data_IF_021487006520
#
_entry.id   IF_021487006520
#
_cell.length_a   1.000
_cell.length_b   1.000
_cell.length_c   1.000
_cell.angle_alpha   90.00
_cell.angle_beta   90.00
_cell.angle_gamma   90.00
#
_symmetry.space_group_name_H-M   'P 1'
#
loop_
_entity.id
_entity.type
_entity.pdbx_description
1 polymer ?
#
# COMPACT_ATOMS: atom_id res chain seq x y z
N UNK A 1 54.70 19.12 -30.42
CA UNK A 1 53.68 18.08 -30.55
C UNK A 1 53.40 17.58 -29.65
N UNK A 2 52.26 18.29 -28.94
CA UNK A 2 50.91 19.33 -29.49
C UNK A 2 49.85 18.61 -30.33
N UNK A 3 49.16 18.31 -29.54
CA UNK A 3 47.41 17.64 -30.67
C UNK A 3 46.91 16.64 -30.02
N UNK A 4 46.36 17.02 -28.86
CA UNK A 4 45.32 15.62 -28.51
C UNK A 4 44.40 16.34 -27.70
N UNK A 5 44.61 17.50 -27.29
CA UNK A 5 43.11 18.30 -26.07
C UNK A 5 42.47 18.89 -26.97
N UNK A 6 41.50 18.30 -28.08
CA UNK A 6 40.89 19.21 -28.84
C UNK A 6 39.15 18.15 -29.29
N UNK A 7 38.74 17.05 -28.73
CA UNK A 7 37.61 16.21 -28.60
C UNK A 7 36.79 16.79 -27.84
N UNK A 8 36.82 17.76 -26.72
CA UNK A 8 35.44 18.18 -25.74
C UNK A 8 35.14 19.77 -26.41
N UNK A 9 35.26 20.08 -27.53
CA UNK A 9 34.90 21.17 -27.97
C UNK A 9 34.30 21.56 -29.70
N UNK A 10 33.08 20.66 -29.72
CA UNK A 10 32.50 20.27 -31.13
C UNK A 10 31.18 19.56 -30.96
N UNK A 11 30.61 20.10 -29.82
CA UNK A 11 29.03 19.99 -29.66
C UNK A 11 28.52 20.78 -28.78
N UNK A 12 28.46 22.15 -28.61
CA UNK A 12 27.78 23.15 -28.19
C UNK A 12 27.61 23.74 -29.38
N UNK A 13 26.46 24.26 -30.01
CA UNK A 13 25.60 24.50 -30.44
C UNK A 13 23.89 24.72 -30.89
N UNK A 14 23.21 24.00 -30.54
CA UNK A 14 21.62 24.76 -30.66
C UNK A 14 20.45 24.27 -29.86
N UNK A 15 19.89 25.52 -29.85
CA UNK A 15 18.18 24.98 -29.26
C UNK A 15 18.12 25.34 -27.29
N UNK A 16 16.62 25.44 -26.95
CA UNK A 16 16.80 27.34 -27.03
C UNK A 16 16.31 27.51 -25.33
N UNK A 17 15.68 28.76 -24.76
CA UNK A 17 16.03 29.17 -23.25
C UNK A 17 14.86 28.78 -22.16
N UNK A 18 15.55 28.19 -21.40
CA UNK A 18 14.71 29.00 -20.08
C UNK A 18 13.36 28.61 -19.71
N UNK A 19 13.05 27.71 -19.26
CA UNK A 19 11.90 27.88 -18.39
C UNK A 19 11.63 28.47 -17.46
N UNK A 20 10.64 29.32 -17.64
CA UNK A 20 10.10 30.27 -16.37
C UNK A 20 10.01 30.09 -15.17
N UNK A 21 11.26 29.90 -14.04
CA UNK A 21 10.97 29.08 -12.54
C UNK A 21 9.32 30.34 -11.81
N UNK A 22 8.69 29.68 -11.81
CA UNK A 22 7.86 30.11 -10.59
C UNK A 22 8.31 30.05 -9.23
N UNK A 23 8.71 31.75 -9.43
CA UNK A 23 9.12 31.88 -8.10
C UNK A 23 8.12 32.45 -7.30
N UNK A 24 7.86 31.54 -5.84
CA UNK A 24 7.51 31.51 -4.88
C UNK A 24 6.99 32.75 -3.99
N UNK A 25 6.31 34.00 -4.75
CA UNK A 25 6.41 34.71 -3.55
C UNK A 25 5.72 34.83 -2.66
N UNK A 26 6.19 34.76 -1.82
CA UNK A 26 5.22 34.46 -0.44
C UNK A 26 4.54 35.95 -0.84
N UNK A 27 3.00 36.13 -0.60
CA UNK A 27 2.26 37.02 -0.41
C UNK A 27 0.81 36.61 0.59
N UNK A 28 1.38 36.75 2.08
CA UNK A 28 1.07 37.35 3.18
C UNK A 28 0.00 38.54 2.87
N UNK A 29 -1.38 38.14 2.43
CA UNK A 29 -2.10 39.07 2.65
C UNK A 29 -3.94 38.33 3.21
N UNK A 30 -3.56 38.74 4.72
CA UNK A 30 -5.10 39.40 5.30
C UNK A 30 -5.72 40.17 5.07
N UNK A 31 -6.84 39.83 4.08
CA UNK A 31 -7.41 41.18 3.70
C UNK A 31 -8.88 40.50 3.01
N UNK A 32 -9.65 40.57 3.62
CA UNK A 32 -11.02 40.84 2.74
C UNK A 32 -11.50 41.77 2.03
N UNK A 33 -11.89 40.93 0.62
CA UNK A 33 -12.84 41.84 -0.42
C UNK A 33 -13.49 40.64 -1.28
N UNK A 34 -14.72 40.75 -1.01
CA UNK A 34 -15.07 40.40 -2.10
C UNK A 34 -15.56 41.70 -2.89
N UNK A 35 -14.85 41.94 -4.16
CA UNK A 35 -14.87 42.80 -5.10
C UNK A 35 -14.90 42.32 -6.65
N UNK A 36 -16.24 42.89 -7.27
CA UNK A 36 -16.21 43.14 -8.79
C UNK A 36 -16.11 42.48 -9.53
N UNK A 37 -17.63 41.30 -9.85
CA UNK A 37 -17.91 40.49 -11.19
C UNK A 37 -18.56 41.08 -12.20
N UNK A 38 -17.64 42.60 -12.71
CA UNK A 38 -17.93 43.91 -13.50
C UNK A 38 -16.68 43.49 -14.92
N UNK A 39 -15.61 42.63 -14.63
CA UNK A 39 -14.60 42.62 -15.46
C UNK A 39 -14.17 41.69 -16.44
N UNK A 40 -15.07 40.78 -16.53
CA UNK A 40 -14.96 39.57 -17.90
C UNK A 40 -15.63 40.22 -19.02
N UNK A 41 -16.56 41.14 -19.35
CA UNK A 41 -17.46 40.97 -20.40
C UNK A 41 -16.97 42.30 -21.37
N UNK A 42 -15.94 42.22 -21.78
CA UNK A 42 -15.42 42.93 -22.43
C UNK A 42 -14.15 41.92 -23.59
N UNK A 43 -14.11 40.78 -23.79
CA UNK A 43 -14.03 40.18 -24.62
C UNK A 43 -15.26 40.16 -25.82
N UNK A 44 -15.20 41.44 -26.65
CA UNK A 44 -15.29 41.64 -28.03
C UNK A 44 -16.05 39.87 -28.60
N UNK A 45 -17.23 40.38 -29.22
CA UNK A 45 -17.81 39.87 -30.33
C UNK A 45 -17.00 39.94 -31.61
N UNK A 46 -15.88 39.17 -31.99
CA UNK A 46 -15.52 39.13 -33.44
C UNK A 46 -16.68 38.77 -34.22
N UNK A 47 -16.61 39.58 -34.94
CA UNK A 47 -17.10 39.56 -36.01
C UNK A 47 -17.38 38.47 -37.36
N UNK A 48 -17.78 37.42 -37.38
CA UNK A 48 -17.72 36.53 -38.86
C UNK A 48 -18.84 36.76 -39.66
N UNK A 49 -18.01 37.32 -40.99
CA UNK A 49 -18.80 37.55 -41.78
C UNK A 49 -19.71 36.73 -42.66
N UNK A 50 -20.86 35.97 -42.61
CA UNK A 50 -21.70 35.37 -43.07
C UNK A 50 -21.91 34.30 -42.85
N UNK A 51 -22.18 33.65 -41.26
CA UNK A 51 -22.90 32.74 -40.53
C UNK A 51 -24.10 33.03 -40.06
N UNK A 52 -25.13 32.86 -40.58
CA UNK A 52 -26.38 32.98 -40.26
C UNK A 52 -27.00 31.97 -39.01
N UNK A 53 -26.03 32.25 -37.65
CA UNK A 53 -26.77 31.94 -35.99
C UNK A 53 -28.19 31.18 -36.35
N UNK A 54 -29.13 30.50 -36.09
CA UNK A 54 -29.78 30.34 -35.88
C UNK A 54 -29.87 30.94 -34.81
N UNK A 55 -30.73 31.54 -34.19
CA UNK A 55 -31.25 31.88 -32.35
C UNK A 55 -32.06 31.10 -32.31
N UNK A 56 -31.05 30.18 -31.14
CA UNK A 56 -31.87 29.06 -30.48
C UNK A 56 -32.85 29.80 -29.12
N UNK A 57 -33.84 29.51 -29.16
CA UNK A 57 -34.45 30.24 -27.68
C UNK A 57 -34.03 30.06 -26.93
N UNK A 58 -33.00 31.05 -26.21
CA UNK A 58 -32.83 30.70 -24.50
C UNK A 58 -33.92 30.40 -23.69
N UNK A 59 -34.21 29.30 -23.27
CA UNK A 59 -35.21 29.11 -21.83
C UNK A 59 -35.16 30.17 -21.26
N UNK A 60 -36.04 30.70 -20.68
CA UNK A 60 -36.36 32.04 -20.42
C UNK A 60 -36.42 31.76 -18.59
N UNK A 61 -35.48 30.88 -18.10
CA UNK A 61 -35.68 30.47 -16.86
C UNK A 61 -34.33 29.54 -16.22
N UNK A 62 -33.28 30.29 -16.47
CA UNK A 62 -32.23 30.17 -16.46
C UNK A 62 -32.19 30.24 -14.70
N UNK A 63 -33.31 30.91 -14.07
CA UNK A 63 -33.41 30.54 -12.73
C UNK A 63 -33.44 29.33 -11.65
N UNK A 64 -34.89 28.16 -12.96
CA UNK A 64 -34.87 26.99 -12.39
C UNK A 64 -34.23 25.91 -12.54
N UNK A 65 -32.94 26.26 -13.99
CA UNK A 65 -32.37 25.13 -13.98
C UNK A 65 -30.84 24.84 -13.57
N UNK A 66 -30.88 26.35 -12.53
CA UNK A 66 -29.71 26.30 -11.28
C UNK A 66 -30.05 25.49 -9.86
N UNK A 67 -31.61 25.48 -9.74
CA UNK A 67 -31.55 24.19 -8.70
C UNK A 67 -31.08 23.32 -9.04
N UNK A 68 -31.97 22.56 -10.17
CA UNK A 68 -31.67 21.42 -11.08
C UNK A 68 -30.07 20.90 -11.17
N UNK A 69 -29.24 22.04 -11.48
CA UNK A 69 -27.46 21.81 -11.55
C UNK A 69 -27.03 21.68 -9.99
N UNK A 70 -27.80 22.96 -9.13
CA UNK A 70 -27.19 22.36 -7.33
C UNK A 70 -27.14 20.94 -7.09
N UNK A 71 -28.36 20.37 -7.92
CA UNK A 71 -28.30 18.69 -7.57
C UNK A 71 -26.67 17.72 -8.12
N UNK A 72 -26.37 18.20 -9.11
CA UNK A 72 -24.86 17.62 -9.58
C UNK A 72 -23.76 18.36 -9.87
N UNK A 73 -23.30 18.49 -8.52
CA UNK A 73 -22.29 18.79 -8.20
C UNK A 73 -21.67 18.31 -6.63
N UNK A 74 -22.10 17.46 -6.48
CA UNK A 74 -21.74 16.35 -5.41
C UNK A 74 -20.28 16.13 -5.07
N UNK A 75 -19.01 17.11 -6.22
CA UNK A 75 -17.82 16.90 -5.78
C UNK A 75 -17.48 17.56 -4.84
N UNK A 76 -18.31 18.10 -4.27
CA UNK A 76 -17.68 18.66 -2.69
C UNK A 76 -18.25 18.40 -1.63
N UNK A 77 -19.03 17.30 -1.52
CA UNK A 77 -19.48 16.44 -0.62
C UNK A 77 -17.49 14.85 -0.75
N UNK A 78 -17.23 14.78 -1.91
CA UNK A 78 -15.89 13.58 -1.56
C UNK A 78 -14.85 14.40 -1.23
N UNK A 79 -15.07 15.63 -1.74
CA UNK A 79 -13.84 16.91 -0.89
C UNK A 79 -13.44 17.05 0.82
N UNK A 80 -14.61 16.94 1.54
CA UNK A 80 -15.50 17.09 2.90
C UNK A 80 -15.45 15.99 3.89
N UNK A 81 -15.58 14.64 2.89
CA UNK A 81 -15.72 13.37 3.42
C UNK A 81 -14.27 12.55 4.08
N UNK A 82 -13.22 12.71 3.62
CA UNK A 82 -12.00 12.09 3.19
C UNK A 82 -10.79 12.46 4.17
N UNK A 83 -10.69 13.58 4.89
CA UNK A 83 -9.48 14.70 5.82
C UNK A 83 -10.30 14.57 7.28
N UNK A 84 -10.74 13.86 7.75
CA UNK A 84 -10.90 13.72 9.18
C UNK A 84 -10.61 12.00 9.25
N UNK A 85 -9.58 11.42 8.31
CA UNK A 85 -8.70 10.24 9.04
C UNK A 85 -8.05 10.31 10.27
N UNK A 86 -8.88 10.31 11.35
CA UNK A 86 -8.84 10.20 12.84
C UNK A 86 -7.49 8.74 12.52
N UNK A 87 -6.43 8.70 11.99
CA UNK A 87 -5.62 7.69 11.44
C UNK A 87 -5.63 6.96 13.72
N UNK A 88 -6.47 6.31 13.74
CA UNK A 88 -6.83 5.39 14.89
C UNK A 88 -5.02 5.51 15.39
N UNK A 89 -4.36 4.72 14.55
CA UNK A 89 -3.21 4.10 15.19
C UNK A 89 -2.16 5.34 15.72
N UNK A 90 -2.01 6.74 14.76
CA UNK A 90 -1.28 7.59 15.56
C UNK A 90 -1.70 8.88 16.60
N UNK A 91 -3.54 8.92 16.62
CA UNK A 91 -4.22 9.51 17.83
C UNK A 91 -4.02 8.31 19.41
N UNK A 92 -3.95 7.20 18.58
CA UNK A 92 -4.03 6.09 20.20
C UNK A 92 -2.40 6.04 20.85
N UNK A 93 -1.23 6.12 20.04
CA UNK A 93 -0.31 6.08 20.47
C UNK A 93 0.29 7.61 21.88
N UNK A 94 -0.16 8.51 20.89
CA UNK A 94 -0.38 9.65 21.90
C UNK A 94 -0.84 9.28 23.22
N UNK A 95 -2.42 9.28 23.56
CA UNK A 95 -3.19 8.98 24.91
C UNK A 95 -2.80 8.00 25.36
N UNK A 96 -1.67 6.89 25.19
CA UNK A 96 -1.50 6.08 26.07
C UNK A 96 -0.50 6.31 26.89
N UNK A 97 -0.67 6.46 28.77
CA UNK A 97 0.78 6.23 29.52
C UNK A 97 1.09 4.47 29.01
N UNK A 98 2.41 4.60 29.78
CA UNK A 98 3.31 3.41 29.70
C UNK A 98 2.48 2.20 30.68
N UNK A 99 1.38 2.54 31.57
CA UNK A 99 0.78 1.52 31.89
C UNK A 99 -0.35 0.98 31.34
N UNK A 100 -1.29 1.10 30.59
CA UNK A 100 -1.99 0.83 29.42
C UNK A 100 -1.69 0.65 28.45
N UNK A 101 -0.72 1.09 28.04
CA UNK A 101 0.31 0.21 26.91
C UNK A 101 0.48 -1.17 27.18
N UNK A 102 1.33 -1.14 28.71
CA UNK A 102 1.40 -2.65 28.58
C UNK A 102 0.30 -3.30 29.27
N UNK A 103 -0.36 -2.92 29.78
CA UNK A 103 -1.82 -3.52 29.99
C UNK A 103 -2.26 -4.05 28.27
N UNK A 104 -2.28 -3.36 27.47
CA UNK A 104 -2.91 -4.06 26.40
C UNK A 104 -2.35 -5.05 25.74
N UNK A 105 -0.71 -4.88 25.90
CA UNK A 105 0.18 -5.36 25.45
C UNK A 105 0.20 -6.75 26.17
N UNK A 106 0.60 -6.87 27.11
CA UNK A 106 0.19 -8.48 28.13
C UNK A 106 -0.98 -8.99 27.31
N UNK A 107 -2.48 -8.31 27.11
CA UNK A 107 -3.60 -9.35 26.68
C UNK A 107 -3.27 -9.59 25.41
N UNK A 108 -2.54 -8.99 24.28
CA UNK A 108 -2.71 -9.01 23.21
C UNK A 108 -1.67 -10.41 22.68
N UNK A 109 -0.36 -10.27 23.96
CA UNK A 109 0.42 -11.00 23.99
C UNK A 109 -0.39 -12.67 24.96
N UNK A 110 -0.85 -12.89 25.54
CA UNK A 110 -1.74 -13.84 26.47
C UNK A 110 -2.81 -14.61 25.40
N UNK A 111 -3.76 -13.60 24.33
CA UNK A 111 -4.44 -14.30 23.35
C UNK A 111 -3.74 -14.95 22.01
N UNK A 112 -2.47 -14.26 21.68
CA UNK A 112 -1.18 -15.26 21.12
C UNK A 112 -0.99 -16.68 21.72
N UNK A 113 -0.63 -16.50 23.25
CA UNK A 113 -0.38 -17.70 23.71
C UNK A 113 -0.84 -18.90 23.88
N UNK A 114 -2.18 -18.39 23.76
CA UNK A 114 -3.54 -19.15 23.91
C UNK A 114 -3.57 -20.35 22.52
N UNK A 115 -3.45 -19.02 20.96
CA UNK A 115 -3.24 -19.72 19.93
C UNK A 115 -2.32 -20.84 19.89
N UNK A 116 -0.92 -20.29 20.30
CA UNK A 116 0.18 -21.05 20.18
C UNK A 116 0.61 -22.31 21.20
N UNK A 117 -0.15 -22.25 22.05
CA UNK A 117 -0.16 -23.28 23.41
C UNK A 117 -0.71 -24.63 22.62
N UNK A 118 -1.63 -24.66 21.97
CA UNK A 118 -2.42 -26.14 21.31
C UNK A 118 -1.36 -26.55 20.15
N UNK A 119 -1.00 -25.29 19.65
CA UNK A 119 0.25 -26.36 17.90
C UNK A 119 1.23 -26.34 18.53
N UNK A 120 2.24 -25.83 19.81
CA UNK A 120 3.46 -26.47 20.59
C UNK A 120 2.79 -27.89 20.89
N UNK A 121 1.68 -27.77 21.71
CA UNK A 121 1.68 -28.87 22.57
C UNK A 121 1.18 -30.10 21.48
N UNK A 122 0.69 -29.82 19.98
CA UNK A 122 -0.19 -31.14 19.29
C UNK A 122 1.83 -31.13 18.50
N UNK A 123 2.09 -30.66 18.29
CA UNK A 123 3.93 -31.03 17.87
C UNK A 123 4.51 -31.97 19.34
N UNK A 124 4.88 -31.73 20.24
CA UNK A 124 5.18 -32.26 21.34
C UNK A 124 4.94 -33.38 21.64
N UNK A 125 3.17 -33.77 20.98
CA UNK A 125 2.31 -35.00 21.35
C UNK A 125 2.84 -35.68 20.19
N UNK A 126 2.88 -35.34 19.03
CA UNK A 126 3.24 -35.57 17.63
C UNK A 126 4.79 -36.50 17.76
N UNK A 127 5.78 -36.12 18.61
CA UNK A 127 7.03 -36.02 18.40
C UNK A 127 7.35 -37.23 19.37
N UNK A 128 6.82 -37.16 20.27
CA UNK A 128 6.43 -38.56 21.45
C UNK A 128 5.82 -39.90 21.11
N UNK A 129 4.82 -39.23 20.55
CA UNK A 129 3.94 -40.87 20.53
C UNK A 129 3.94 -41.16 18.51
N UNK A 130 4.57 -40.34 18.35
CA UNK A 130 4.53 -40.53 16.75
C UNK A 130 5.24 -40.73 16.13
N UNK A 131 6.89 -40.21 16.34
CA UNK A 131 7.79 -40.10 15.79
C UNK A 131 8.78 -40.66 17.17
N UNK A 132 8.32 -41.13 18.14
CA UNK A 132 9.23 -41.83 19.07
C UNK A 132 10.66 -40.99 19.26
N UNK A 133 10.49 -39.88 19.29
CA UNK A 133 11.75 -39.04 19.58
C UNK A 133 11.74 -37.96 20.74
N UNK A 134 12.30 -38.37 21.52
CA UNK A 134 12.02 -37.28 22.93
C UNK A 134 12.82 -36.19 22.06
N UNK A 135 12.44 -34.62 22.84
CA UNK A 135 13.27 -33.79 22.40
C UNK A 135 14.65 -33.39 23.30
N UNK A 136 15.51 -33.27 22.95
CA UNK A 136 17.33 -33.72 23.61
C UNK A 136 17.37 -32.65 24.64
N UNK A 137 16.79 -31.13 24.78
CA UNK A 137 16.55 -30.28 25.45
C UNK A 137 15.07 -29.38 25.51
N UNK A 138 14.62 -29.86 26.36
CA UNK A 138 12.72 -29.63 26.34
C UNK A 138 13.20 -27.77 27.56
N UNK A 139 14.03 -27.81 28.17
CA UNK A 139 14.34 -26.37 29.11
C UNK A 139 14.32 -25.30 27.82
N UNK A 140 15.73 -25.83 26.71
CA UNK A 140 16.25 -24.63 25.84
C UNK A 140 15.16 -24.57 24.97
N UNK A 141 13.67 -25.44 24.30
CA UNK A 141 12.77 -25.60 23.97
C UNK A 141 11.76 -24.72 24.38
N UNK A 142 11.41 -24.78 25.87
CA UNK A 142 10.69 -23.94 26.60
C UNK A 142 10.72 -22.45 26.60
N UNK A 143 12.42 -21.89 26.92
CA UNK A 143 12.74 -21.07 26.47
C UNK A 143 12.60 -19.80 25.78
N UNK A 144 12.92 -20.88 24.56
CA UNK A 144 12.54 -20.21 22.51
C UNK A 144 11.11 -20.09 22.64
N UNK A 145 10.49 -20.99 22.89
CA UNK A 145 9.08 -20.65 22.76
C UNK A 145 8.69 -19.56 23.28
N UNK A 146 8.91 -19.44 24.77
CA UNK A 146 8.37 -18.13 25.68
C UNK A 146 9.12 -16.56 25.12
N UNK A 147 10.62 -16.77 24.36
CA UNK A 147 10.86 -15.96 23.30
C UNK A 147 10.35 -15.77 22.25
N UNK A 148 9.89 -16.58 21.20
CA UNK A 148 9.31 -15.99 20.04
C UNK A 148 7.58 -15.94 20.74
N UNK A 149 7.31 -16.33 21.37
CA UNK A 149 5.38 -15.36 22.05
C UNK A 149 6.07 -14.01 22.18
N UNK A 150 6.96 -13.72 23.06
CA UNK A 150 7.00 -12.39 23.50
C UNK A 150 7.31 -11.29 22.19
N UNK A 151 8.38 -12.39 21.22
CA UNK A 151 9.03 -11.51 20.06
C UNK A 151 7.98 -11.12 19.13
N UNK A 152 7.01 -12.14 19.01
CA UNK A 152 5.46 -12.30 18.50
C UNK A 152 4.36 -11.29 18.69
N UNK A 153 4.81 -10.77 20.30
CA UNK A 153 3.69 -9.81 20.70
C UNK A 153 4.45 -8.35 20.52
N UNK A 154 5.77 -8.19 19.99
CA UNK A 154 6.67 -7.26 20.32
C UNK A 154 6.52 -6.89 18.52
N UNK A 155 6.33 -7.84 17.73
CA UNK A 155 6.29 -7.83 15.75
C UNK A 155 4.93 -7.29 15.65
N UNK A 156 3.90 -7.66 15.99
CA UNK A 156 2.57 -7.86 16.04
C UNK A 156 2.04 -6.78 16.08
N UNK A 157 2.40 -5.55 17.47
CA UNK A 157 2.31 -4.31 17.81
C UNK A 157 3.36 -3.25 16.91
N UNK A 158 4.23 -4.02 16.29
CA UNK A 158 4.78 -3.23 15.64
C UNK A 158 4.36 -3.21 13.76
N UNK A 159 3.78 -4.47 13.42
CA UNK A 159 3.04 -4.44 12.47
C UNK A 159 1.82 -2.97 12.31
N UNK A 160 1.09 -3.66 13.46
CA UNK A 160 0.14 -2.83 13.48
C UNK A 160 0.50 -0.90 13.44
N UNK A 161 1.50 -0.21 13.78
CA UNK A 161 1.55 0.96 13.95
C UNK A 161 2.28 1.23 12.61
N UNK A 162 3.56 0.36 12.06
CA UNK A 162 4.29 0.51 11.21
C UNK A 162 3.47 -0.08 9.90
N UNK A 163 2.69 -1.19 9.65
CA UNK A 163 2.52 -1.84 8.33
C UNK A 163 1.22 -1.47 7.79
N UNK A 164 0.39 -1.35 9.04
CA UNK A 164 -1.16 -1.44 8.71
C UNK A 164 -1.49 0.21 7.98
N UNK A 165 -0.91 1.38 8.77
CA UNK A 165 -1.06 2.57 7.86
C UNK A 165 -0.36 2.91 6.39
N UNK A 166 0.58 1.90 6.35
CA UNK A 166 1.10 1.99 4.77
C UNK A 166 0.13 1.03 3.90
N UNK A 167 -0.43 -0.28 4.47
CA UNK A 167 -1.80 -1.05 4.12
C UNK A 167 -2.76 -0.32 3.27
N UNK A 168 -3.42 0.53 4.35
CA UNK A 168 -4.53 1.90 4.11
C UNK A 168 -4.19 2.65 3.29
N UNK A 169 -2.79 3.52 3.19
CA UNK A 169 -2.96 4.17 2.22
C UNK A 169 -2.49 4.01 0.80
N UNK A 170 -1.77 2.45 0.87
CA UNK A 170 -2.04 1.86 -0.52
C UNK A 170 -3.58 1.33 -0.52
N UNK A 171 -4.47 0.69 0.07
CA UNK A 171 -5.46 0.39 -0.37
C UNK A 171 -6.76 1.78 -0.66
N UNK A 172 -5.83 2.93 -0.05
CA UNK A 172 -7.21 4.42 -0.88
C UNK A 172 -6.57 4.28 -2.23
N UNK A 173 -5.78 4.35 -2.65
CA UNK A 173 -4.68 4.84 -4.24
C UNK A 173 -5.12 3.17 -4.78
N UNK A 174 -5.49 2.27 -4.86
CA UNK A 174 -6.04 1.16 -5.18
C UNK A 174 -7.51 1.36 -5.37
N UNK A 175 -8.05 2.11 -4.58
CA UNK A 175 -9.73 2.95 -4.78
C UNK A 175 -10.10 3.55 -5.95
N UNK A 176 -8.89 5.04 -5.65
CA UNK A 176 -9.10 5.52 -7.15
C UNK A 176 -8.50 5.18 -8.24
N UNK A 177 -8.09 4.08 -8.36
CA UNK A 177 -7.81 3.16 -9.65
C UNK A 177 -8.67 2.71 -10.10
N UNK A 178 -9.41 1.88 -8.98
CA UNK A 178 -10.76 1.37 -9.49
C UNK A 178 -11.82 2.13 -10.00
N UNK A 179 -11.85 3.32 -9.58
CA UNK A 179 -12.92 4.50 -10.29
C UNK A 179 -12.66 4.04 -11.74
N UNK A 180 -11.33 4.32 -12.36
CA UNK A 180 -10.68 4.11 -13.75
C UNK A 180 -10.54 3.37 -14.41
N UNK A 181 -10.25 1.81 -14.01
CA UNK A 181 -10.33 1.09 -14.58
C UNK A 181 -10.00 -0.31 -13.54
N UNK A 182 -11.64 -1.02 -13.70
CA UNK A 182 -11.65 -2.21 -13.13
C UNK A 182 -10.56 -3.71 -13.77
N UNK A 183 -9.85 -3.61 -14.78
CA UNK A 183 -8.77 -4.31 -15.17
C UNK A 183 -7.64 -3.95 -14.82
N UNK A 184 -7.67 -2.67 -14.13
CA UNK A 184 -6.24 -2.50 -13.52
C UNK A 184 -6.16 -2.86 -12.33
N UNK A 185 -7.27 -2.84 -11.23
CA UNK A 185 -7.54 -3.51 -10.11
C UNK A 185 -6.84 -4.87 -10.10
N UNK A 186 -7.36 -5.14 -11.61
CA UNK A 186 -7.50 -7.04 -11.20
C UNK A 186 -5.93 -7.50 -11.52
N UNK A 187 -4.87 -6.84 -12.49
CA UNK A 187 -3.66 -6.53 -12.58
C UNK A 187 -2.72 -6.40 -11.15
N UNK A 188 -3.13 -5.12 -10.27
CA UNK A 188 -3.30 -4.93 -9.48
C UNK A 188 -3.45 -6.21 -7.92
N UNK A 189 -4.05 -6.84 -7.74
CA UNK A 189 -4.52 -7.56 -6.93
C UNK A 189 -3.96 -8.87 -7.46
N UNK A 190 -3.73 -9.28 -8.56
CA UNK A 190 -3.15 -10.48 -9.29
C UNK A 190 -1.30 -10.15 -8.85
N UNK A 191 -1.08 -9.40 -9.25
CA UNK A 191 0.39 -8.69 -8.00
C UNK A 191 0.59 -9.21 -7.11
N UNK A 192 -0.63 -8.22 -6.31
CA UNK A 192 0.28 -8.16 -5.32
C UNK A 192 -0.19 -9.62 -4.14
N UNK A 193 -0.94 -11.18 -4.86
CA UNK A 193 -1.39 -11.72 -4.51
C UNK A 193 0.39 -12.68 -4.69
N UNK A 194 0.91 -12.51 -5.76
CA UNK A 194 2.27 -12.66 -5.54
C UNK A 194 3.47 -12.42 -4.81
N UNK A 195 3.41 -10.91 -4.84
CA UNK A 195 3.94 -10.05 -3.74
C UNK A 195 3.62 -10.86 -2.18
N UNK A 196 2.68 -11.24 -2.14
CA UNK A 196 2.34 -11.77 -0.59
C UNK A 196 3.12 -13.01 -0.25
N UNK A 197 3.26 -13.89 -1.37
CA UNK A 197 3.98 -15.39 -0.83
C UNK A 197 5.20 -14.79 -0.99
N UNK A 198 5.76 -13.91 -1.61
CA UNK A 198 6.73 -13.56 -1.67
C UNK A 198 7.53 -13.27 -0.46
N UNK A 199 6.81 -12.29 0.08
CA UNK A 199 6.90 -11.48 1.41
C UNK A 199 6.66 -12.28 2.70
N UNK A 200 6.01 -13.24 2.71
CA UNK A 200 5.81 -14.64 3.46
C UNK A 200 7.57 -14.64 3.69
N UNK A 201 7.85 -14.55 5.49
CA UNK A 201 8.86 -15.04 5.98
C UNK A 201 9.10 -16.56 5.84
N UNK A 202 8.10 -17.19 6.33
CA UNK A 202 7.54 -18.69 6.54
C UNK A 202 8.17 -19.37 5.54
N UNK A 203 8.04 -19.09 4.22
CA UNK A 203 8.49 -19.80 2.61
C UNK A 203 10.10 -19.45 2.56
N UNK A 204 10.87 -18.36 3.33
CA UNK A 204 12.20 -18.16 3.25
C UNK A 204 12.93 -19.17 4.30
N UNK A 205 12.03 -19.77 5.47
CA UNK A 205 12.87 -20.26 6.12
C UNK A 205 12.48 -21.96 5.95
N UNK A 206 11.82 -22.19 5.21
CA UNK A 206 11.30 -23.64 4.80
C UNK A 206 12.29 -24.13 3.83
N UNK A 207 12.96 -23.21 2.94
CA UNK A 207 13.92 -23.34 2.45
C UNK A 207 15.33 -23.97 3.10
N UNK A 208 15.73 -22.87 4.22
CA UNK A 208 16.78 -23.01 5.09
C UNK A 208 16.95 -24.50 5.39
N UNK A 209 15.67 -24.68 6.13
CA UNK A 209 15.24 -26.24 6.93
C UNK A 209 15.11 -27.61 5.39
N UNK A 210 14.91 -26.99 4.64
CA UNK A 210 15.60 -28.33 3.36
C UNK A 210 16.88 -28.24 3.35
N UNK A 211 17.64 -27.86 3.74
CA UNK A 211 19.26 -27.94 4.20
C UNK A 211 19.63 -29.13 4.53
N UNK A 212 18.78 -29.51 5.82
CA UNK A 212 18.79 -30.37 7.07
C UNK A 212 18.52 -31.69 6.24
N UNK A 213 17.39 -31.72 5.39
CA UNK A 213 16.90 -33.18 4.65
C UNK A 213 17.79 -34.04 3.96
N UNK A 214 18.43 -34.98 4.37
CA UNK A 214 18.96 -36.17 3.20
C UNK A 214 17.88 -36.49 1.93
N UNK A 215 19.28 -35.71 1.09
CA UNK A 215 18.43 -36.87 -0.40
C UNK A 215 18.45 -37.75 -0.62
N UNK A 216 19.34 -38.74 0.30
CA UNK A 216 19.10 -40.38 -0.01
C UNK A 216 18.00 -40.92 0.17
N UNK A 217 17.06 -40.48 1.65
CA UNK A 217 16.37 -40.55 2.33
C UNK A 217 14.54 -40.00 1.48
N UNK A 218 15.16 -38.67 1.23
CA UNK A 218 13.78 -38.16 1.22
C UNK A 218 14.10 -37.14 -0.21
N UNK A 219 14.31 -37.85 -1.61
CA UNK A 219 14.40 -36.78 -2.29
C UNK A 219 13.29 -35.82 -2.79
N UNK A 220 12.55 -35.96 -2.99
CA UNK A 220 11.39 -35.53 -3.67
C UNK A 220 10.90 -34.17 -3.01
N UNK A 221 11.33 -33.72 -1.41
CA UNK A 221 11.71 -33.14 -0.59
C UNK A 221 12.70 -32.64 -0.73
N UNK A 222 13.84 -32.64 -0.59
CA UNK A 222 15.03 -32.18 -0.54
C UNK A 222 14.80 -31.54 -2.58
N UNK A 223 14.43 -31.91 -3.57
CA UNK A 223 14.16 -31.90 -4.87
C UNK A 223 13.01 -30.37 -4.72
N UNK A 224 11.87 -30.45 -3.88
CA UNK A 224 11.40 -29.20 -3.92
C UNK A 224 11.71 -27.59 -3.51
N UNK A 225 12.41 -27.91 -2.32
CA UNK A 225 12.62 -26.81 -1.09
C UNK A 225 14.31 -26.75 -1.67
N UNK A 226 15.00 -27.05 -2.61
CA UNK A 226 16.12 -27.02 -2.73
C UNK A 226 17.18 -27.11 -4.15
N UNK A 227 16.29 -27.34 -5.09
CA UNK A 227 16.68 -27.50 -6.56
C UNK A 227 15.55 -26.81 -7.49
N UNK A 228 14.50 -26.77 -6.43
CA UNK A 228 12.97 -25.89 -7.42
C UNK A 228 12.37 -25.66 -6.63
N UNK A 229 13.05 -24.11 -5.62
CA UNK A 229 12.63 -23.81 -4.53
C UNK A 229 11.89 -22.37 -5.26
N UNK A 230 12.37 -21.58 -6.25
CA UNK A 230 11.99 -20.83 -7.04
C UNK A 230 10.51 -21.44 -7.24
N UNK A 231 10.57 -21.87 -8.13
CA UNK A 231 9.35 -22.87 -9.04
C UNK A 231 8.12 -23.08 -8.14
N UNK A 232 8.58 -23.81 -7.04
CA UNK A 232 7.57 -24.31 -5.90
C UNK A 232 6.93 -22.58 -5.46
N UNK A 233 7.60 -21.64 -5.01
CA UNK A 233 7.31 -20.27 -5.05
C UNK A 233 5.94 -20.18 -5.88
N UNK A 234 6.44 -19.78 -7.22
CA UNK A 234 5.76 -19.06 -8.60
C UNK A 234 4.49 -20.06 -8.31
N UNK A 235 4.39 -21.23 -8.52
CA UNK A 235 3.57 -22.17 -9.03
C UNK A 235 2.30 -21.91 -7.29
N UNK A 236 2.59 -21.58 -6.51
CA UNK A 236 1.98 -20.90 -5.52
C UNK A 236 1.65 -20.19 -5.39
N UNK A 237 2.36 -18.87 -5.65
CA UNK A 237 2.13 -17.55 -5.92
C UNK A 237 0.91 -16.86 -7.01
N UNK A 238 1.14 -17.95 -7.93
CA UNK A 238 0.17 -17.88 -8.79
C UNK A 238 -1.41 -18.27 -8.56
N UNK A 239 -0.91 -19.07 -8.29
CA UNK A 239 -2.86 -19.74 -7.18
C UNK A 239 -2.79 -18.80 -6.76
N UNK A 240 -2.25 -18.20 -5.59
CA UNK A 240 -2.98 -16.50 -4.55
C UNK A 240 -3.07 -15.93 -5.52
N UNK A 241 -2.46 -15.34 -6.10
CA UNK A 241 -2.67 -14.22 -7.77
C UNK A 241 -4.20 -14.43 -7.85
N UNK A 242 -4.48 -15.52 -8.49
CA UNK A 242 -5.68 -16.03 -9.12
C UNK A 242 -6.43 -15.88 -8.03
N UNK A 243 -6.44 -16.92 -6.88
CA UNK A 243 -7.69 -16.39 -5.60
C UNK A 243 -7.91 -15.14 -5.31
N UNK A 244 -7.21 -13.87 -5.25
CA UNK A 244 -7.17 -12.94 -4.56
C UNK A 244 -8.34 -12.08 -6.19
N UNK A 245 -7.86 -12.42 -7.36
CA UNK A 245 -8.82 -11.81 -8.40
C UNK A 245 -10.02 -12.66 -8.46
N UNK A 246 -10.29 -13.78 -8.10
CA UNK A 246 -11.80 -14.07 -8.48
C UNK A 246 -12.75 -13.91 -6.71
N UNK A 247 -11.93 -13.52 -5.80
CA UNK A 247 -12.50 -13.20 -4.79
C UNK A 247 -12.87 -14.21 -3.64
#
# INVERSE_FOLDING_TARGET
MTGFSDSQRLMQHHFPPAVPTCRSSLVSTTGNSYKSIDEVETVKTQNFPGVKFKSWPLPTDITQTLEKTEIIDDRSKYTSLDVERDFPAISFARSFGVTHWLFFFIHSTLEQLKVVVPICGFIELFSVVILQTPTPAPGVTILGMCACVLGLGFFLEGLTFGVMPLGEAFGDSLRYVAQRSEIAVFLIAFGLGIGVTYAEPAVGVLRLEGKAVDPALDPYVYTLLQLWPSTLVMTIATGVGVSCVLG
#
